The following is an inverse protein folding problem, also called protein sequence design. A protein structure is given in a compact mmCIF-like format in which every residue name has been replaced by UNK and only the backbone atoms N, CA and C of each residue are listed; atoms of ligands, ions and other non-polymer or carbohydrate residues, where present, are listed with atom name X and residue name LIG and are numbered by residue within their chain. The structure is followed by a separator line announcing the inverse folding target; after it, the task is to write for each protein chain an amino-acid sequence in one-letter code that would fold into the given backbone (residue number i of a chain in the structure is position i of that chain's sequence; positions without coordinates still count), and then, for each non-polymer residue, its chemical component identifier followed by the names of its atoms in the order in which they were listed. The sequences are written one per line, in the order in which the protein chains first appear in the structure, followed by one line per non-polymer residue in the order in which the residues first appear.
data_IF_397017301982
#
_entry.id   IF_397017301982
#
_cell.length_a   1.000
_cell.length_b   1.000
_cell.length_c   1.000
_cell.angle_alpha   90.00
_cell.angle_beta   90.00
_cell.angle_gamma   90.00
#
_symmetry.space_group_name_H-M   'P 1'
#
loop_
_entity.id
_entity.type
_entity.pdbx_description
1 polymer ?
#
# COMPACT_ATOMS: atom_id res chain seq x y z
N UNK A 1 -12.91 -5.05 22.52
CA UNK A 1 -12.27 -6.44 22.41
C UNK A 1 -10.76 -6.54 21.47
N UNK A 2 -9.96 -7.14 22.01
CA UNK A 2 -8.65 -7.27 21.35
C UNK A 2 -8.77 -8.22 19.98
N UNK A 3 -9.14 -8.02 19.12
CA UNK A 3 -8.79 -8.84 17.91
C UNK A 3 -7.56 -9.34 17.91
N UNK A 4 -7.37 -10.55 18.13
CA UNK A 4 -5.74 -11.49 17.87
C UNK A 4 -5.42 -10.85 16.66
N UNK A 5 -4.48 -10.53 16.29
CA UNK A 5 -4.58 -9.86 14.67
C UNK A 5 -3.95 -11.52 14.06
N UNK A 6 -4.60 -11.62 13.11
CA UNK A 6 -3.98 -13.41 12.68
C UNK A 6 -3.01 -13.25 12.33
N UNK A 7 -2.03 -14.58 12.81
CA UNK A 7 -0.41 -14.56 12.38
C UNK A 7 -0.37 -15.07 10.82
N UNK A 8 0.19 -14.21 10.03
CA UNK A 8 0.78 -13.99 8.86
C UNK A 8 2.25 -14.94 8.78
N UNK A 9 2.89 -16.44 8.22
CA UNK A 9 4.14 -16.61 8.47
C UNK A 9 4.57 -17.03 6.91
N UNK A 10 5.51 -16.82 6.64
CA UNK A 10 6.68 -16.28 5.27
C UNK A 10 6.22 -16.04 4.27
N UNK A 11 4.31 -15.73 3.88
CA UNK A 11 4.04 -14.71 3.01
C UNK A 11 4.62 -13.64 2.34
N UNK A 12 4.88 -13.83 0.92
CA UNK A 12 5.52 -12.29 0.49
C UNK A 12 4.76 -12.03 -1.00
N UNK A 13 4.32 -10.50 -0.90
CA UNK A 13 3.67 -10.33 -2.19
C UNK A 13 4.97 -9.85 -3.92
N UNK A 14 5.05 -9.85 -4.43
CA UNK A 14 6.25 -9.35 -5.03
C UNK A 14 5.15 -8.55 -6.65
N UNK A 15 5.49 -7.57 -7.31
CA UNK A 15 4.76 -7.34 -8.69
C UNK A 15 5.52 -8.48 -10.13
N UNK A 16 4.71 -9.02 -10.46
CA UNK A 16 4.67 -9.85 -11.55
C UNK A 16 5.38 -8.91 -13.16
N UNK A 17 4.72 -7.83 -13.06
CA UNK A 17 5.03 -6.49 -14.27
C UNK A 17 3.83 -6.61 -14.92
N UNK A 18 3.63 -5.57 -14.77
CA UNK A 18 2.26 -5.25 -15.85
C UNK A 18 1.24 -5.36 -14.85
N UNK A 19 -0.16 -5.57 -14.90
CA UNK A 19 -1.39 -5.71 -14.18
C UNK A 19 -1.14 -7.09 -13.58
N UNK A 20 -0.10 -7.64 -13.52
CA UNK A 20 0.03 -8.72 -12.60
C UNK A 20 0.86 -8.58 -10.99
N UNK A 21 0.22 -9.31 -10.14
CA UNK A 21 1.15 -9.50 -8.45
C UNK A 21 1.06 -10.95 -8.57
N UNK A 22 2.15 -11.26 -7.43
CA UNK A 22 2.42 -12.82 -7.05
C UNK A 22 2.67 -12.94 -5.64
N UNK A 23 1.90 -13.86 -5.11
CA UNK A 23 2.03 -14.35 -3.60
C UNK A 23 2.66 -15.49 -3.70
N UNK A 24 3.81 -15.76 -3.07
CA UNK A 24 4.84 -16.58 -2.76
C UNK A 24 4.25 -17.67 -1.35
N UNK A 25 4.85 -18.93 -1.50
CA UNK A 25 4.12 -20.00 -0.50
C UNK A 25 4.65 -19.32 0.72
N UNK A 26 3.48 -19.25 2.00
CA UNK A 26 3.98 -19.40 3.52
C UNK A 26 2.26 -19.36 3.74
N UNK A 27 1.90 -19.26 4.88
CA UNK A 27 0.72 -19.25 6.13
C UNK A 27 -0.30 -18.14 6.71
N UNK A 28 -1.21 -18.37 6.38
CA UNK A 28 -1.72 -17.38 7.24
C UNK A 28 -3.13 -17.81 8.09
N UNK A 29 -3.54 -16.81 9.22
CA UNK A 29 -4.56 -17.98 9.49
C UNK A 29 -5.70 -16.62 9.20
N UNK A 30 -6.78 -16.97 8.94
CA UNK A 30 -8.05 -16.49 8.18
C UNK A 30 -8.28 -14.86 9.46
N UNK A 31 -9.25 -14.15 8.66
CA UNK A 31 -9.66 -13.39 9.51
C UNK A 31 -10.77 -13.49 10.86
N UNK A 32 -11.28 -14.16 11.02
CA UNK A 32 -11.80 -14.93 12.13
C UNK A 32 -10.85 -15.71 13.30
N UNK A 33 -9.74 -15.96 13.09
CA UNK A 33 -8.37 -16.54 13.65
C UNK A 33 -9.06 -18.43 13.64
N UNK A 34 -9.53 -18.64 13.18
CA UNK A 34 -10.43 -19.87 13.04
C UNK A 34 -9.12 -21.36 12.25
N UNK A 35 -8.75 -21.03 11.41
CA UNK A 35 -8.24 -22.15 9.96
C UNK A 35 -7.15 -21.30 9.35
N UNK A 36 -6.38 -22.16 9.06
CA UNK A 36 -5.12 -21.87 8.08
C UNK A 36 -5.11 -22.11 6.86
N UNK A 37 -4.74 -21.10 5.75
CA UNK A 37 -5.05 -20.47 4.50
C UNK A 37 -3.19 -20.89 4.34
N UNK A 38 -2.81 -21.82 3.51
CA UNK A 38 -1.58 -21.92 3.29
C UNK A 38 -1.15 -21.89 1.60
N UNK A 39 -0.50 -21.78 1.26
CA UNK A 39 0.14 -21.89 -0.14
C UNK A 39 1.37 -22.31 0.03
N UNK A 40 1.50 -23.79 -0.44
CA UNK A 40 2.28 -24.32 -0.25
C UNK A 40 3.78 -24.08 -0.94
N UNK A 41 4.71 -25.02 -0.40
CA UNK A 41 5.75 -24.59 -0.49
C UNK A 41 6.80 -24.72 -1.69
N UNK A 42 6.54 -23.93 -3.15
CA UNK A 42 7.16 -23.88 -4.36
C UNK A 42 6.05 -23.48 -5.01
N UNK A 43 5.06 -23.36 -4.56
CA UNK A 43 3.51 -22.59 -5.14
C UNK A 43 3.81 -21.02 -4.96
N UNK A 44 2.95 -20.47 -6.08
CA UNK A 44 2.71 -18.89 -5.79
C UNK A 44 1.26 -18.82 -6.42
N UNK A 45 0.37 -17.81 -5.72
CA UNK A 45 -0.88 -17.33 -6.11
C UNK A 45 -0.70 -15.97 -7.52
N UNK A 46 -1.18 -15.98 -8.51
CA UNK A 46 -0.91 -14.65 -9.61
C UNK A 46 -2.23 -14.30 -9.51
N UNK A 47 -2.01 -12.85 -9.40
CA UNK A 47 -3.27 -11.63 -9.16
C UNK A 47 -3.34 -11.17 -10.38
N UNK A 48 -4.26 -11.34 -11.63
CA UNK A 48 -4.16 -10.25 -12.89
C UNK A 48 -5.58 -9.60 -12.72
N UNK A 49 -5.03 -7.94 -12.69
CA UNK A 49 -5.83 -7.31 -12.51
C UNK A 49 -7.02 -6.74 -13.74
N UNK A 50 -6.50 -7.41 -14.54
CA UNK A 50 -7.47 -7.91 -16.27
C UNK A 50 -8.70 -8.76 -16.07
N UNK A 51 -8.73 -9.70 -15.05
CA UNK A 51 -9.79 -10.43 -14.72
C UNK A 51 -9.95 -10.33 -13.79
N UNK A 52 -11.33 -10.57 -13.43
CA UNK A 52 -12.81 -10.29 -12.23
C UNK A 52 -12.53 -11.87 -11.47
N UNK A 53 -12.88 -11.88 -10.69
CA UNK A 53 -12.93 -13.43 -9.38
C UNK A 53 -11.50 -13.89 -9.05
N UNK A 54 -11.45 -14.87 -8.32
CA UNK A 54 -10.38 -15.96 -8.33
C UNK A 54 -8.92 -15.45 -9.28
N UNK A 55 -7.83 -15.10 -8.96
CA UNK A 55 -7.09 -14.83 -9.10
C UNK A 55 -6.99 -13.32 -10.04
N UNK A 56 -7.96 -12.64 -9.73
CA UNK A 56 -8.02 -10.98 -10.12
C UNK A 56 -8.31 -10.31 -9.37
N UNK A 57 -9.51 -9.27 -10.23
CA UNK A 57 -10.21 -8.52 -9.25
C UNK A 57 -11.47 -8.75 -8.35
N UNK A 58 -11.63 -8.55 -7.27
CA UNK A 58 -12.76 -9.52 -6.50
C UNK A 58 -13.91 -8.58 -7.50
N UNK A 59 -14.59 -7.98 -7.61
CA UNK A 59 -15.17 -6.98 -8.85
C UNK A 59 -14.46 -6.11 -9.53
N UNK A 60 -15.57 -5.54 -10.39
CA UNK A 60 -15.09 -4.55 -11.46
C UNK A 60 -14.06 -4.50 -12.44
N UNK A 61 -13.55 -3.30 -12.35
CA UNK A 61 -12.53 -2.62 -13.30
C UNK A 61 -11.43 -2.44 -12.83
N UNK A 62 -10.13 -2.63 -13.01
CA UNK A 62 -8.93 -2.27 -12.68
C UNK A 62 -8.87 -0.03 -12.77
N UNK A 63 -8.67 0.41 -11.38
CA UNK A 63 -8.80 1.78 -11.71
C UNK A 63 -7.19 2.57 -11.13
N UNK A 64 -7.32 3.51 -12.15
CA UNK A 64 -5.70 4.17 -12.15
C UNK A 64 -5.72 5.25 -10.98
N UNK A 65 -4.12 4.94 -10.46
CA UNK A 65 -4.01 6.02 -9.00
C UNK A 65 -4.88 5.67 -8.14
N UNK A 66 -4.56 3.50 -8.09
CA UNK A 66 -5.89 3.54 -6.85
C UNK A 66 -5.17 1.87 -6.07
N UNK A 67 -5.42 2.00 -4.76
CA UNK A 67 -4.78 1.06 -3.73
C UNK A 67 -5.54 -0.19 -3.75
N UNK A 68 -5.33 -1.42 -3.90
CA UNK A 68 -6.10 -2.63 -4.08
C UNK A 68 -5.32 -3.34 -3.14
N UNK A 69 -6.15 -3.94 -1.44
CA UNK A 69 -6.23 -5.06 -0.63
C UNK A 69 -5.97 -6.31 -1.22
N UNK A 70 -4.46 -7.29 -0.96
CA UNK A 70 -4.73 -8.68 -1.20
C UNK A 70 -5.00 -10.03 -0.49
N UNK A 71 -5.75 -10.34 -1.05
CA UNK A 71 -6.32 -11.47 -0.03
C UNK A 71 -6.01 -12.65 -0.93
N UNK A 72 -6.04 -13.53 0.47
CA UNK A 72 -5.79 -15.09 -0.09
C UNK A 72 -7.17 -15.40 0.67
N UNK A 73 -7.19 -16.86 -0.31
CA UNK A 73 -8.95 -17.34 0.38
C UNK A 73 -8.85 -18.72 0.24
N UNK A 74 -9.72 -19.84 0.89
CA UNK A 74 -9.36 -21.00 1.27
C UNK A 74 -11.29 -21.61 0.85
N UNK A 75 -11.69 -22.19 0.40
CA UNK A 75 -12.62 -22.91 0.14
C UNK A 75 -12.92 -23.71 1.02
N UNK A 76 -14.27 -24.00 1.02
CA UNK A 76 -14.61 -25.45 1.87
C UNK A 76 -13.85 -26.88 1.63
N UNK A 77 -13.71 -26.70 0.23
CA UNK A 77 -13.18 -28.12 -0.24
C UNK A 77 -11.71 -28.09 -0.46
N UNK A 78 -10.78 -26.88 0.20
CA UNK A 78 -9.47 -26.74 0.68
C UNK A 78 -9.11 -26.47 -0.25
N UNK A 79 -9.71 -25.65 -1.56
CA UNK A 79 -8.97 -24.94 -2.47
C UNK A 79 -8.43 -23.70 -2.53
N UNK A 80 -7.22 -23.17 -2.35
CA UNK A 80 -6.22 -21.94 -1.72
C UNK A 80 -6.20 -21.14 -3.28
N UNK A 81 -7.12 -19.63 -3.07
CA UNK A 81 -6.05 -18.84 -4.05
C UNK A 81 -6.50 -17.36 -3.77
N UNK A 82 -5.97 -16.42 -4.38
CA UNK A 82 -6.00 -14.87 -4.17
C UNK A 82 -6.56 -14.01 -5.18
N UNK A 83 -6.99 -12.84 -4.45
CA UNK A 83 -7.00 -11.62 -5.11
C UNK A 83 -7.00 -10.61 -5.07
N UNK A 84 -7.42 -9.14 -5.52
CA UNK A 84 -7.20 -8.17 -5.51
C UNK A 84 -8.56 -7.11 -5.16
N UNK A 85 -8.83 -6.55 -3.94
CA UNK A 85 -10.09 -5.91 -3.84
C UNK A 85 -9.44 -4.54 -3.57
N UNK A 86 -10.27 -3.33 -3.79
CA UNK A 86 -10.86 -2.09 -3.44
C UNK A 86 -11.60 -2.12 -1.87
N UNK A 87 -11.88 -2.86 -1.30
CA UNK A 87 -12.34 -3.47 0.15
C UNK A 87 -11.35 -3.99 0.28
N UNK A 88 -10.35 -3.53 1.53
CA UNK A 88 -9.32 -2.95 2.78
C UNK A 88 -10.37 -3.81 3.91
N UNK A 89 -11.35 -4.16 4.15
CA UNK A 89 -12.06 -4.65 5.05
C UNK A 89 -12.39 -6.16 4.55
N UNK A 90 -12.18 -7.35 5.56
CA UNK A 90 -12.90 -8.70 4.81
C UNK A 90 -14.68 -8.74 4.62
N UNK A 91 -15.30 -7.98 5.74
CA UNK A 91 -16.68 -8.14 5.68
C UNK A 91 -17.21 -7.02 3.88
N UNK A 92 -16.42 -6.46 3.19
CA UNK A 92 -16.73 -6.18 1.97
C UNK A 92 -15.97 -6.28 1.00
N UNK A 93 -15.63 -7.97 0.95
CA UNK A 93 -15.46 -8.36 -0.11
C UNK A 93 -16.46 -9.37 -0.63
N UNK A 94 -16.39 -10.10 -1.89
CA UNK A 94 -17.21 -10.70 -2.39
C UNK A 94 -16.19 -12.29 -2.27
N UNK A 95 -17.08 -13.07 -0.90
CA UNK A 95 -16.18 -14.42 -1.05
C UNK A 95 -17.30 -15.40 -1.35
N UNK A 96 -17.28 -17.09 -1.51
CA UNK A 96 -18.31 -18.28 -2.01
C UNK A 96 -18.73 -18.33 -0.42
N UNK A 97 -19.49 -18.62 0.00
CA UNK A 97 -20.14 -19.34 1.19
C UNK A 97 -19.54 -20.27 1.95
N UNK A 98 -18.54 -20.35 2.93
CA UNK A 98 -18.18 -21.05 4.04
C UNK A 98 -16.32 -21.27 3.35
N UNK A 99 -16.21 -20.13 2.57
CA UNK A 99 -14.55 -19.55 2.27
C UNK A 99 -13.96 -18.96 3.34
N UNK A 100 -12.89 -19.30 4.09
CA UNK A 100 -12.18 -18.08 4.78
C UNK A 100 -11.44 -17.60 4.04
N UNK A 101 -11.31 -16.31 4.51
CA UNK A 101 -9.84 -15.16 4.05
C UNK A 101 -9.19 -14.51 5.22
N UNK A 102 -7.74 -13.95 4.08
CA UNK A 102 -7.46 -13.10 4.89
C UNK A 102 -6.54 -12.04 3.98
N UNK A 103 -6.60 -10.71 4.24
CA UNK A 103 -5.82 -9.76 3.36
C UNK A 103 -4.38 -10.27 3.84
N UNK A 104 -3.63 -10.04 3.24
CA UNK A 104 -1.84 -10.54 2.79
C UNK A 104 -1.11 -9.61 2.53
N UNK A 105 -1.65 -7.94 2.16
CA UNK A 105 -1.41 -7.20 1.67
C UNK A 105 -2.09 -5.98 1.01
N UNK A 106 -1.03 -5.17 0.26
CA UNK A 106 -1.44 -4.31 -0.62
C UNK A 106 -0.69 -4.10 -2.03
N UNK A 107 -1.64 -3.61 -2.96
CA UNK A 107 -0.63 -2.93 -4.71
C UNK A 107 -1.46 -1.66 -4.11
N UNK A 108 -0.54 -0.66 -5.51
CA UNK A 108 -1.06 0.27 -6.13
C UNK A 108 -0.97 0.16 -7.51
N UNK A 109 -1.76 1.10 -8.04
CA UNK A 109 -1.85 1.47 -9.55
C UNK A 109 -1.59 2.39 -10.12
N UNK A 110 -0.76 2.66 -11.35
CA UNK A 110 -0.42 4.03 -11.76
C UNK A 110 -1.29 4.38 -12.62
N UNK A 111 -1.02 5.65 -13.73
CA UNK A 111 -2.10 6.40 -14.23
C UNK A 111 -2.52 5.48 -15.76
N UNK A 112 -1.75 4.66 -16.09
CA UNK A 112 -2.06 3.44 -16.95
C UNK A 112 -2.72 2.53 -16.18
N UNK A 113 -2.75 2.42 -15.00
CA UNK A 113 -3.71 0.78 -14.42
C UNK A 113 -3.13 -0.41 -14.37
N UNK A 114 -1.35 0.62 -14.21
CA UNK A 114 -0.81 -1.15 -14.49
C UNK A 114 -0.17 -0.80 -12.81
N UNK A 115 0.42 -2.17 -12.25
CA UNK A 115 0.57 -1.99 -11.19
C UNK A 115 2.18 -1.65 -10.64
N UNK A 116 2.54 -0.65 -9.94
CA UNK A 116 3.40 0.00 -9.59
C UNK A 116 4.71 -1.27 -8.89
N UNK A 117 5.84 -1.40 -9.83
CA UNK A 117 6.46 -2.49 -9.26
C UNK A 117 6.45 -2.61 -8.24
N UNK A 118 7.19 -3.78 -7.10
CA UNK A 118 7.30 -3.64 -5.55
C UNK A 118 7.33 -4.94 -5.10
N UNK A 119 7.75 -5.23 -3.78
CA UNK A 119 8.20 -6.31 -2.95
C UNK A 119 7.43 -5.82 -1.53
N UNK A 120 6.98 -7.14 -0.69
CA UNK A 120 6.27 -6.59 0.62
C UNK A 120 6.41 -8.03 1.02
N UNK A 121 6.68 -7.83 2.41
CA UNK A 121 7.48 -8.70 3.29
C UNK A 121 6.49 -8.13 4.30
N UNK A 122 6.78 -9.32 5.36
CA UNK A 122 6.67 -8.88 7.16
C UNK A 122 6.09 -10.31 7.24
N UNK A 123 5.51 -10.25 8.81
CA UNK A 123 4.81 -11.16 9.76
C UNK A 123 4.10 -11.10 10.75
N UNK A 124 2.78 -11.36 11.12
CA UNK A 124 1.65 -11.02 11.88
C UNK A 124 0.97 -10.42 11.52
N UNK A 125 0.97 -9.17 12.19
CA UNK A 125 -0.06 -8.14 11.49
C UNK A 125 0.35 -6.88 10.79
N UNK A 126 1.46 -7.11 10.23
CA UNK A 126 2.48 -6.03 9.91
C UNK A 126 2.83 -6.22 8.33
N UNK A 127 3.13 -5.53 7.53
CA UNK A 127 3.72 -5.53 6.05
C UNK A 127 4.12 -4.55 5.85
N UNK A 128 5.58 -4.68 5.36
CA UNK A 128 6.43 -3.60 4.74
C UNK A 128 6.37 -3.29 2.91
N UNK A 129 5.59 -2.77 2.56
CA UNK A 129 5.70 -2.67 1.47
C UNK A 129 7.16 -1.74 0.32
N UNK A 130 7.99 -1.90 -0.12
CA UNK A 130 8.76 -1.39 -0.74
C UNK A 130 8.50 -1.47 -2.48
N UNK A 131 8.56 0.22 -3.48
CA UNK A 131 8.01 0.43 -4.34
C UNK A 131 9.24 0.41 -5.06
N UNK A 132 9.64 -0.95 -5.91
CA UNK A 132 10.62 -0.30 -6.88
C UNK A 132 10.13 0.19 -7.91
N UNK A 133 11.32 1.12 -8.51
CA UNK A 133 10.85 1.91 -9.36
C UNK A 133 11.82 3.22 -9.90
N UNK A 134 11.12 4.11 -10.70
CA UNK A 134 12.15 5.52 -11.25
C UNK A 134 10.98 6.44 -10.25
N UNK A 135 11.69 7.21 -9.54
CA UNK A 135 11.24 7.92 -8.59
C UNK A 135 9.79 8.78 -9.30
N UNK A 136 10.10 9.34 -10.81
CA UNK A 136 9.11 10.05 -11.54
C UNK A 136 7.48 9.07 -11.75
N UNK A 137 8.08 7.97 -11.63
CA UNK A 137 6.30 7.11 -11.79
C UNK A 137 5.68 6.68 -9.93
N UNK A 138 6.93 7.13 -9.27
CA UNK A 138 6.15 7.34 -7.20
C UNK A 138 6.02 8.95 -6.72
N UNK A 139 5.66 9.76 -7.89
CA UNK A 139 5.34 11.40 -7.86
C UNK A 139 4.30 11.23 -7.27
N UNK A 140 4.06 11.92 -5.91
CA UNK A 140 2.89 12.22 -5.53
C UNK A 140 2.60 13.88 -5.44
N UNK A 141 4.19 14.65 -5.02
CA UNK A 141 4.01 16.12 -5.71
C UNK A 141 5.29 16.24 -6.97
N UNK A 142 4.79 16.61 -8.04
CA UNK A 142 5.96 17.18 -8.99
C UNK A 142 6.36 18.86 -8.69
N UNK A 143 7.34 19.09 -8.40
CA UNK A 143 7.55 20.28 -8.59
C UNK A 143 6.68 21.81 -7.71
N UNK A 144 6.02 21.35 -6.80
CA UNK A 144 5.14 22.07 -5.60
C UNK A 144 5.83 23.22 -5.39
N UNK A 145 5.43 24.35 -5.61
CA UNK A 145 5.83 25.74 -5.11
C UNK A 145 4.72 26.08 -3.82
N UNK A 146 3.83 25.83 -3.14
CA UNK A 146 3.26 26.50 -1.92
C UNK A 146 3.99 26.75 -1.24
N UNK A 147 3.74 28.18 -0.49
CA UNK A 147 4.30 29.12 0.11
C UNK A 147 3.44 28.88 1.93
N UNK A 148 2.04 27.83 1.68
CA UNK A 148 1.21 28.15 2.62
C UNK A 148 0.95 26.60 2.78
N UNK A 149 0.82 26.00 4.01
CA UNK A 149 0.38 24.56 4.36
C UNK A 149 -0.69 24.02 3.46
N UNK A 150 0.15 23.21 2.40
CA UNK A 150 -1.02 22.29 0.96
C UNK A 150 -0.82 21.08 1.13
N UNK A 151 -2.10 20.42 1.23
CA UNK A 151 -2.39 18.97 1.10
C UNK A 151 -1.77 18.50 0.17
N UNK A 152 -0.77 16.92 0.80
CA UNK A 152 -0.30 15.82 -0.73
C UNK A 152 -1.35 14.60 -0.27
N UNK A 153 -1.92 14.22 -1.44
CA UNK A 153 -2.96 13.22 -1.12
C UNK A 153 -1.89 11.79 -1.69
N UNK A 154 -1.45 10.89 -0.48
CA UNK A 154 -1.11 9.22 -0.63
C UNK A 154 -1.51 8.30 -0.89
N UNK A 155 -3.04 8.60 -0.61
CA UNK A 155 -3.95 7.83 -0.65
C UNK A 155 -4.19 6.42 -1.98
N UNK A 156 -3.41 7.17 -3.62
CA UNK A 156 -3.44 6.56 -4.51
C UNK A 156 -1.84 5.73 -4.49
N UNK A 157 -0.67 5.44 -3.53
CA UNK A 157 0.35 4.54 -3.06
C UNK A 157 0.50 4.12 -1.99
N UNK A 158 -0.65 4.62 -0.80
CA UNK A 158 -0.42 4.13 0.70
C UNK A 158 -1.93 3.67 0.92
N UNK A 159 -2.02 2.77 1.29
CA UNK A 159 -3.92 2.39 1.48
C UNK A 159 -4.28 3.32 2.39
N UNK A 160 -5.39 3.54 2.23
CA UNK A 160 -6.37 4.52 3.19
C UNK A 160 -7.02 3.59 4.29
N UNK A 161 -6.20 3.45 5.58
CA UNK A 161 -6.78 2.55 6.42
C UNK A 161 -7.56 3.22 7.66
N UNK A 162 -7.99 2.53 8.42
CA UNK A 162 -7.96 2.72 10.04
C UNK A 162 -6.85 1.97 10.75
N UNK A 163 -5.86 3.10 10.71
CA UNK A 163 -4.70 2.08 11.46
C UNK A 163 -3.52 3.01 11.32
N UNK A 164 -2.62 2.84 12.33
CA UNK A 164 -1.19 3.03 12.66
C UNK A 164 -0.62 2.77 11.08
N UNK A 165 -0.53 3.06 9.87
CA UNK A 165 0.34 2.69 8.56
C UNK A 165 1.39 3.61 8.54
N UNK A 166 2.35 3.42 8.13
CA UNK A 166 3.23 4.47 7.93
C UNK A 166 3.98 4.58 6.08
N UNK A 167 3.82 5.47 5.84
CA UNK A 167 4.70 6.04 4.63
C UNK A 167 5.72 6.42 4.47
N UNK A 168 6.72 5.55 3.72
CA UNK A 168 8.07 6.19 3.42
C UNK A 168 8.02 7.11 2.16
N UNK A 169 8.39 8.26 2.29
CA UNK A 169 8.80 9.64 1.09
C UNK A 169 9.77 9.72 0.99
N UNK A 170 10.30 10.21 -0.62
CA UNK A 170 11.67 10.74 -0.28
C UNK A 170 11.33 11.94 -1.50
N UNK A 171 11.78 13.44 -0.42
CA UNK A 171 11.84 14.36 -0.42
C UNK A 171 12.87 15.27 -1.22
N UNK A 172 12.63 15.87 -2.61
CA UNK A 172 13.59 16.94 -3.27
C UNK A 172 13.47 18.27 -3.55
N UNK A 173 13.55 18.95 -2.74
CA UNK A 173 14.06 20.01 -2.78
C UNK A 173 14.46 20.60 -4.39
N UNK A 174 14.58 21.61 -5.08
CA UNK A 174 14.83 22.08 -6.24
C UNK A 174 16.27 22.89 -6.00
N UNK A 175 16.61 23.28 -4.87
CA UNK A 175 18.24 23.79 -5.15
C UNK A 175 18.55 24.01 -3.27
N UNK A 176 19.60 23.95 -2.87
CA UNK A 176 20.20 24.97 -1.79
C UNK A 176 19.43 25.87 -1.61
N UNK A 177 18.89 26.06 0.20
CA UNK A 177 18.18 27.11 0.47
C UNK A 177 16.69 27.29 -0.03
N UNK A 178 16.55 26.23 -0.69
CA UNK A 178 14.66 25.97 -0.27
C UNK A 178 15.07 24.60 1.14
N UNK A 179 14.08 25.62 1.77
CA UNK A 179 13.46 24.74 3.53
C UNK A 179 11.95 24.07 2.90
N UNK A 180 12.07 22.81 2.80
CA UNK A 180 10.34 22.20 2.56
C UNK A 180 10.09 22.20 4.05
N UNK A 181 9.03 22.55 4.79
CA UNK A 181 8.28 22.29 5.78
C UNK A 181 7.61 20.96 5.91
N UNK A 182 7.47 19.87 6.27
CA UNK A 182 6.61 18.55 6.19
C UNK A 182 5.24 18.18 7.32
N UNK A 183 4.47 18.00 7.54
CA UNK A 183 3.57 18.13 8.64
C UNK A 183 2.27 17.39 8.51
N UNK A 184 2.39 16.14 9.92
CA UNK A 184 0.79 15.51 9.05
C UNK A 184 -0.50 16.76 9.44
N UNK A 185 -1.27 15.89 8.76
CA UNK A 185 -2.68 16.59 8.79
C UNK A 185 -3.06 16.88 10.16
N UNK A 186 -2.48 16.54 11.69
CA UNK A 186 -2.70 16.59 12.95
C UNK A 186 -2.28 18.26 13.13
N UNK A 187 -1.06 18.67 12.47
CA UNK A 187 -0.59 19.56 12.92
C UNK A 187 0.85 19.81 13.81
N UNK A 188 1.40 18.57 13.60
CA UNK A 188 2.86 18.58 14.22
C UNK A 188 3.72 18.57 12.82
N UNK A 189 4.09 19.61 13.28
CA UNK A 189 5.65 19.77 11.99
C UNK A 189 6.40 18.41 12.59
N UNK A 190 7.03 17.25 11.40
CA UNK A 190 7.74 16.86 10.90
C UNK A 190 9.32 16.72 11.29
N UNK A 191 9.51 17.70 9.86
CA UNK A 191 10.61 17.94 10.00
C UNK A 191 10.76 19.20 8.97
N UNK A 192 11.66 19.47 8.60
CA UNK A 192 12.38 20.57 7.50
C UNK A 192 13.48 20.31 6.97
N UNK A 193 13.65 20.48 5.60
CA UNK A 193 14.47 19.50 4.42
C UNK A 193 15.04 20.53 3.86
N UNK A 194 16.39 20.58 3.50
CA UNK A 194 17.25 21.20 2.66
C UNK A 194 17.92 20.67 1.73
N UNK A 195 17.71 19.76 1.65
CA UNK A 195 18.36 18.85 0.63
C UNK A 195 17.65 17.57 0.15
N UNK A 196 18.01 16.66 -1.07
CA UNK A 196 17.13 15.48 -0.58
C UNK A 196 16.94 14.35 0.32
N UNK A 197 16.15 14.39 0.91
CA UNK A 197 16.13 13.30 2.10
C UNK A 197 15.24 12.05 2.26
N UNK A 198 15.44 11.12 2.37
CA UNK A 198 13.65 10.00 3.19
C UNK A 198 13.41 9.92 4.42
N UNK A 199 12.40 10.18 4.32
CA UNK A 199 11.47 10.71 6.30
C UNK A 199 10.46 9.20 6.00
N UNK A 200 10.25 8.94 7.23
CA UNK A 200 9.08 7.84 7.67
C UNK A 200 7.98 8.87 8.11
N UNK A 201 6.88 8.76 7.86
CA UNK A 201 5.54 9.47 7.95
C UNK A 201 4.65 8.92 8.30
N UNK A 202 3.83 8.92 9.34
CA UNK A 202 2.76 7.98 9.57
C UNK A 202 1.69 9.28 9.66
N UNK A 203 0.64 9.02 8.64
CA UNK A 203 -0.35 9.86 8.17
C UNK A 203 -1.38 9.52 9.44
N UNK A 204 -1.99 10.42 9.63
CA UNK A 204 -3.05 10.71 10.93
C UNK A 204 -4.19 9.74 10.31
N UNK A 205 -4.80 9.17 11.31
CA UNK A 205 -5.04 7.71 11.46
C UNK A 205 -6.92 8.08 10.24
N UNK A 206 -7.13 7.59 8.70
CA UNK A 206 -8.30 7.70 7.83
C UNK A 206 -8.08 8.87 6.97
N UNK A 207 -6.62 9.48 6.51
CA UNK A 207 -6.65 10.04 5.50
C UNK A 207 -4.96 9.40 5.35
N UNK A 208 -4.76 8.92 4.14
CA UNK A 208 -3.38 8.76 3.59
C UNK A 208 -3.02 10.56 3.43
N UNK A 209 -2.59 11.59 3.95
CA UNK A 209 -2.26 12.96 3.89
C UNK A 209 -1.02 13.19 4.54
N UNK A 210 -0.51 14.08 3.49
CA UNK A 210 0.94 15.14 4.50
C UNK A 210 0.58 16.78 3.57
N UNK A 211 0.87 17.35 5.00
CA UNK A 211 0.90 18.76 4.16
C UNK A 211 2.39 19.25 4.27
N UNK A 212 2.64 19.97 3.04
CA UNK A 212 3.89 20.64 2.71
C UNK A 212 4.06 22.31 2.96
N UNK A 213 4.96 22.48 2.91
CA UNK A 213 5.16 23.90 2.65
C UNK A 213 6.82 24.43 2.03
N UNK A 214 6.86 25.40 1.18
CA UNK A 214 8.41 26.13 0.77
C UNK A 214 8.67 27.50 1.38
N UNK A 215 10.14 27.59 2.02
CA UNK A 215 10.36 28.75 2.49
C UNK A 215 10.43 30.15 1.71
N UNK A 216 10.96 29.38 0.46
CA UNK A 216 11.14 30.22 -0.89
C UNK A 216 10.19 30.42 -1.75
N UNK A 217 9.84 31.87 -2.21
CA UNK A 217 8.46 31.64 -3.25
C UNK A 217 9.42 31.50 -4.95
N UNK A 218 8.99 29.85 -5.34
CA UNK A 218 9.54 29.72 -6.55
C UNK A 218 10.39 28.55 -6.58
N UNK A 219 10.55 28.48 -5.08
CA UNK A 219 11.54 26.91 -4.63
C UNK A 219 10.46 25.69 -5.08
N UNK A 220 10.34 24.96 -5.34
CA UNK A 220 9.84 23.58 -6.12
C UNK A 220 10.62 22.83 -4.90
N UNK A 221 9.49 21.77 -4.33
CA UNK A 221 9.58 20.41 -3.79
C UNK A 221 8.55 19.36 -4.72
N UNK A 222 9.18 18.37 -4.85
CA UNK A 222 8.78 16.93 -5.22
C UNK A 222 8.80 16.36 -4.01
N UNK A 223 8.10 15.06 -4.16
CA UNK A 223 7.62 14.20 -2.88
C UNK A 223 7.14 12.83 -3.73
N UNK A 224 7.96 11.78 -3.13
CA UNK A 224 8.05 10.71 -4.04
C UNK A 224 7.32 9.32 -2.58
N UNK A 225 6.55 8.76 -2.73
CA UNK A 225 6.39 7.72 -1.66
C UNK A 225 6.72 6.35 -2.37
N UNK A 226 8.02 6.06 -1.39
CA UNK A 226 8.86 5.19 -1.81
C UNK A 226 8.43 3.45 -1.17
N UNK A 227 7.74 3.88 -0.21
CA UNK A 227 6.88 2.26 0.67
C UNK A 227 6.01 2.29 1.59
N UNK A 228 5.66 1.70 2.24
CA UNK A 228 4.63 1.81 3.29
C UNK A 228 5.04 0.56 4.16
N UNK A 229 4.10 1.03 5.94
CA UNK A 229 3.99 -0.15 6.71
C UNK A 229 2.61 -0.29 6.57
N UNK A 230 1.51 -1.44 6.27
CA UNK A 230 0.08 -1.85 6.55
C UNK A 230 0.29 -2.91 7.88
N UNK A 231 -1.00 -2.22 8.40
CA UNK A 231 -0.96 -3.16 9.42
C UNK A 231 -2.77 -3.20 8.85
N UNK A 232 -2.78 -5.14 9.50
CA UNK A 232 -3.43 -6.20 8.59
C UNK A 232 -4.80 -6.66 9.66
#
# INVERSE_FOLDING_TARGET
MSTTAGLIFGLRSESGGGDKATILSGSARDSGDTSWIEIPSGQTRVVDLTTTGLGGLDTGTVQASESYALYVIKSQSGVVGAFASLSFSPTGVNVPTGAVIRRVGALATDTNKKIHAFSQVGNSSQRVVQYDGALSSLARLLDGTAQSLTPIDLGPLVPQQQGSDSASVSIVPSGAGNVTSIQDAGGGQQASISVPSTLGFIPTSGTSRMDYTNSTAGGTTSVYVIGFTDTL
#
